data_IF_116439860251
#
_entry.id   IF_116439860251
#
_cell.length_a   1.000
_cell.length_b   1.000
_cell.length_c   1.000
_cell.angle_alpha   90.00
_cell.angle_beta   90.00
_cell.angle_gamma   90.00
#
_symmetry.space_group_name_H-M   'P 1'
#
loop_
_entity.id
_entity.type
_entity.pdbx_description
1 polymer ?
#
# COMPACT_ATOMS: atom_id res chain seq x y z
N UNK A 1 1.48 14.37 8.91
CA UNK A 1 0.03 14.05 9.38
C UNK A 1 0.32 13.03 9.90
N UNK A 2 -0.21 12.06 11.22
CA UNK A 2 -0.01 11.08 12.22
C UNK A 2 -1.01 10.03 11.51
N UNK A 3 -0.67 9.11 11.10
CA UNK A 3 -1.34 7.61 11.44
C UNK A 3 -1.39 6.84 12.05
N UNK A 4 -2.78 6.06 12.15
CA UNK A 4 -3.26 5.61 13.74
C UNK A 4 -2.40 4.24 13.68
N UNK A 5 -2.19 3.75 12.75
CA UNK A 5 -1.47 2.47 12.55
C UNK A 5 -0.39 2.30 12.53
N UNK A 6 0.60 3.34 12.24
CA UNK A 6 1.64 3.93 12.76
C UNK A 6 1.95 4.21 14.36
N UNK A 7 1.07 4.86 14.99
CA UNK A 7 1.33 5.36 16.17
C UNK A 7 0.89 3.92 17.18
N UNK A 8 0.05 3.13 16.55
CA UNK A 8 -0.04 1.96 17.21
C UNK A 8 1.30 0.90 17.38
N UNK A 9 1.69 0.76 16.29
CA UNK A 9 3.18 0.07 16.05
C UNK A 9 3.77 0.75 16.63
N UNK A 10 4.20 2.03 16.24
CA UNK A 10 5.27 2.53 17.30
C UNK A 10 5.24 2.35 18.82
N UNK A 11 3.89 2.41 19.45
CA UNK A 11 3.81 2.10 20.92
C UNK A 11 3.63 0.98 21.08
N UNK A 12 3.71 -0.08 20.22
CA UNK A 12 4.42 -1.99 20.82
C UNK A 12 5.91 -2.11 20.53
N UNK A 13 6.22 -0.84 19.49
CA UNK A 13 7.70 -1.04 19.72
C UNK A 13 8.65 -0.71 21.09
N UNK A 14 8.22 0.22 21.10
CA UNK A 14 8.46 1.05 22.59
C UNK A 14 8.16 0.43 23.68
N UNK A 15 7.53 -0.57 23.96
CA UNK A 15 7.08 -1.26 25.03
C UNK A 15 8.16 -2.46 24.91
N UNK A 16 7.49 -2.76 23.47
CA UNK A 16 9.08 -4.48 23.27
C UNK A 16 10.28 -3.82 23.79
N UNK A 17 10.86 -2.69 23.20
CA UNK A 17 12.15 -1.87 23.37
C UNK A 17 12.31 -1.98 25.20
N UNK A 18 11.35 -1.40 25.56
CA UNK A 18 11.60 -1.20 27.44
C UNK A 18 12.00 -2.95 28.10
N UNK A 19 11.59 -3.73 27.60
CA UNK A 19 11.82 -5.57 28.07
C UNK A 19 12.50 -5.57 27.17
N UNK A 20 14.21 -4.97 26.59
CA UNK A 20 14.95 -5.43 26.15
C UNK A 20 14.51 -6.29 24.83
N UNK A 21 13.90 -5.96 24.45
CA UNK A 21 13.34 -7.44 22.77
C UNK A 21 13.66 -5.80 21.86
N UNK A 22 14.34 -6.27 20.91
CA UNK A 22 14.46 -5.75 19.63
C UNK A 22 14.02 -5.97 18.42
N UNK A 23 12.66 -5.85 18.55
CA UNK A 23 11.56 -6.04 16.68
C UNK A 23 12.47 -5.43 15.50
N UNK A 24 12.82 -6.03 14.76
CA UNK A 24 12.71 -6.01 13.10
C UNK A 24 11.38 -5.80 13.00
N UNK A 25 11.02 -4.13 12.97
CA UNK A 25 9.94 -4.05 12.21
C UNK A 25 10.07 -3.04 10.98
N UNK A 26 9.60 -3.77 9.70
CA UNK A 26 9.43 -3.36 8.48
C UNK A 26 8.22 -2.35 8.48
N UNK A 27 8.27 -1.13 8.95
CA UNK A 27 6.62 -0.59 8.65
C UNK A 27 6.46 -0.03 7.12
N UNK A 28 5.46 -0.95 6.41
CA UNK A 28 5.04 -0.54 5.16
C UNK A 28 3.57 1.01 5.46
N UNK A 29 4.24 1.97 5.32
CA UNK A 29 3.13 2.68 5.68
C UNK A 29 1.72 2.39 4.49
N UNK A 30 0.24 2.33 5.34
CA UNK A 30 -0.56 2.54 5.15
C UNK A 30 -1.70 3.43 5.33
N UNK A 31 -2.10 4.62 4.55
CA UNK A 31 -2.92 5.35 4.65
C UNK A 31 -4.18 5.34 4.54
N UNK A 32 -5.43 5.59 5.02
CA UNK A 32 -6.74 5.99 3.94
C UNK A 32 -6.96 7.21 4.41
N UNK A 33 -7.88 8.04 3.46
CA UNK A 33 -8.58 9.62 3.62
C UNK A 33 -9.72 9.57 3.55
N UNK A 34 -10.46 10.34 4.22
CA UNK A 34 -11.94 10.30 3.38
C UNK A 34 -11.73 12.14 3.36
N UNK A 35 -11.59 12.73 1.66
CA UNK A 35 -11.47 14.23 1.79
C UNK A 35 -13.60 14.11 0.55
N UNK A 36 -14.22 15.00 1.17
CA UNK A 36 -15.60 15.14 0.76
C UNK A 36 -16.10 13.98 0.71
N UNK A 37 -16.52 13.85 -0.60
CA UNK A 37 -17.16 12.68 -1.27
C UNK A 37 -16.09 11.68 -1.69
N UNK A 38 -15.27 11.10 -1.46
CA UNK A 38 -13.97 10.50 -1.81
C UNK A 38 -13.02 9.69 -0.65
N UNK A 39 -13.31 8.43 -0.38
CA UNK A 39 -12.60 7.24 0.12
C UNK A 39 -11.02 7.23 -0.84
N UNK A 40 -10.12 7.90 -0.08
CA UNK A 40 -8.66 6.87 -0.95
C UNK A 40 -7.41 6.53 -0.02
N UNK A 41 -7.16 5.28 -0.57
CA UNK A 41 -6.07 4.65 -0.02
C UNK A 41 -5.18 4.45 -0.84
N UNK A 42 -3.67 4.20 0.19
CA UNK A 42 -2.71 4.24 0.21
C UNK A 42 -2.02 3.14 0.79
N UNK A 43 -0.85 2.54 0.03
CA UNK A 43 0.06 1.92 0.74
C UNK A 43 1.42 1.71 -0.45
N UNK A 44 2.55 2.10 0.66
CA UNK A 44 3.35 2.07 -0.38
C UNK A 44 4.36 3.49 0.72
N UNK A 45 5.87 3.31 -0.28
CA UNK A 45 6.52 4.67 0.42
C UNK A 45 6.65 5.98 -0.46
N UNK A 46 6.14 6.83 0.39
CA UNK A 46 5.67 8.14 -0.65
C UNK A 46 7.01 8.60 -0.35
N UNK A 47 8.46 8.63 -0.16
CA UNK A 47 9.21 9.15 -0.30
C UNK A 47 10.10 8.84 -2.13
N UNK A 48 9.61 7.47 -2.34
CA UNK A 48 10.14 6.90 -3.68
C UNK A 48 9.55 8.04 -5.04
N UNK A 49 10.18 8.53 -5.88
CA UNK A 49 9.48 9.03 -6.98
C UNK A 49 9.28 7.98 -7.78
N UNK A 50 8.38 8.03 -8.64
CA UNK A 50 7.92 6.50 -9.30
C UNK A 50 8.72 7.27 -11.00
N UNK A 51 9.02 5.83 -12.27
CA UNK A 51 9.38 6.29 -13.23
C UNK A 51 8.29 6.52 -13.95
N UNK A 52 6.65 5.20 -13.46
CA UNK A 52 5.96 5.51 -14.10
C UNK A 52 5.01 4.95 -13.46
N UNK A 53 3.60 5.11 -13.40
CA UNK A 53 2.34 5.23 -12.98
C UNK A 53 1.15 4.67 -13.94
N UNK A 54 1.25 3.53 -13.34
CA UNK A 54 -0.61 3.18 -14.10
C UNK A 54 -1.44 3.37 -13.53
N UNK A 55 -2.82 3.72 -14.48
CA UNK A 55 -3.70 4.31 -13.91
C UNK A 55 -5.24 3.67 -14.07
N UNK A 56 -5.65 2.63 -13.57
CA UNK A 56 -6.88 1.92 -13.87
C UNK A 56 -8.42 2.21 -13.36
N UNK A 57 -9.49 2.72 -14.27
CA UNK A 57 -10.56 2.86 -13.52
C UNK A 57 -10.89 4.43 -14.20
N UNK A 58 -11.60 4.89 -13.41
CA UNK A 58 -12.32 6.58 -13.49
C UNK A 58 -11.81 7.55 -11.81
N UNK A 59 -10.85 8.32 -12.05
CA UNK A 59 -10.66 9.14 -11.06
C UNK A 59 -11.89 9.98 -10.37
N UNK A 60 -12.55 10.28 -11.32
CA UNK A 60 -13.64 11.31 -11.16
C UNK A 60 -15.10 10.66 -10.45
N UNK A 61 -15.29 9.45 -11.20
CA UNK A 61 -16.20 8.32 -9.71
C UNK A 61 -15.81 7.96 -8.45
N UNK A 62 -14.32 8.51 -7.85
CA UNK A 62 -13.50 7.42 -7.22
C UNK A 62 -13.54 6.27 -7.33
N UNK A 63 -13.79 5.70 -8.40
CA UNK A 63 -13.17 4.47 -8.38
C UNK A 63 -12.41 4.03 -9.82
N UNK A 64 -11.40 3.72 -9.02
CA UNK A 64 -9.81 3.88 -9.96
C UNK A 64 -8.99 3.08 -8.62
N UNK A 65 -7.43 2.71 -9.96
CA UNK A 65 -6.59 2.10 -9.43
C UNK A 65 -5.34 2.73 -9.43
N UNK A 66 -4.44 2.94 -9.11
CA UNK A 66 -3.11 3.29 -9.41
C UNK A 66 -2.03 3.15 -8.36
N UNK A 67 -1.10 2.37 -9.77
CA UNK A 67 0.13 1.76 -9.21
C UNK A 67 1.29 2.32 -9.39
N UNK A 68 2.07 2.44 -8.74
CA UNK A 68 3.03 3.28 -8.75
C UNK A 68 5.05 2.38 -8.72
N UNK A 69 5.11 2.66 -10.07
CA UNK A 69 6.56 2.24 -10.33
C UNK A 69 7.93 2.32 -10.66
N UNK A 70 9.03 2.05 -9.41
CA UNK A 70 10.39 1.90 -9.51
C UNK A 70 11.17 1.04 -9.87
N UNK A 71 11.78 1.00 -10.63
CA UNK A 71 12.89 -0.23 -11.44
C UNK A 71 11.88 -1.69 -11.37
N UNK A 72 10.93 -1.36 -12.53
CA UNK A 72 9.83 -2.41 -12.87
C UNK A 72 8.99 -3.15 -12.19
N UNK A 73 9.66 -2.39 -10.28
CA UNK A 73 8.57 -2.93 -9.02
C UNK A 73 7.71 -2.14 -8.89
N UNK A 74 6.47 -2.45 -8.43
CA UNK A 74 5.47 -1.62 -7.54
C UNK A 74 6.06 -1.02 -6.33
N UNK A 75 6.10 -0.19 -6.10
CA UNK A 75 6.50 1.02 -5.06
C UNK A 75 5.53 1.13 -3.88
N UNK A 76 4.85 1.37 -4.39
CA UNK A 76 3.14 2.05 -3.90
C UNK A 76 1.99 1.67 -4.79
N UNK A 77 0.64 1.50 -4.30
CA UNK A 77 -0.83 1.50 -4.62
C UNK A 77 -1.51 2.65 -4.00
N UNK A 78 -2.40 3.18 -4.63
CA UNK A 78 -3.17 4.23 -4.38
C UNK A 78 -4.70 3.56 -4.97
N UNK A 79 -5.79 3.41 -4.24
CA UNK A 79 -7.13 3.44 -5.05
C UNK A 79 -8.57 4.37 -4.03
N UNK A 80 -9.17 4.52 -5.05
CA UNK A 80 -10.30 5.13 -4.65
C UNK A 80 -11.53 4.37 -4.68
N UNK A 81 -13.00 4.28 -3.55
CA UNK A 81 -13.52 4.38 -3.48
C UNK A 81 -13.64 3.02 -2.62
N UNK A 82 -14.47 1.66 -2.75
CA UNK A 82 -14.66 0.32 -2.48
C UNK A 82 -13.73 -0.64 -2.59
N UNK A 83 -13.07 -0.20 -3.45
CA UNK A 83 -11.32 -1.04 -3.82
C UNK A 83 -10.88 -1.42 -2.46
N UNK A 84 -10.54 -2.67 -2.32
CA UNK A 84 -9.54 -3.34 -1.12
C UNK A 84 -7.74 -3.56 -2.00
N UNK A 85 -7.60 -2.74 -3.43
CA UNK A 85 -6.08 -3.00 -3.84
C UNK A 85 -5.13 -2.90 -2.60
N UNK A 86 -5.28 -1.42 -2.08
CA UNK A 86 -3.88 -1.28 -1.06
C UNK A 86 -3.43 -1.97 0.21
N UNK A 87 -4.92 -2.65 0.30
CA UNK A 87 -4.97 -3.57 1.60
C UNK A 87 -4.54 -4.67 0.65
N UNK A 88 -4.75 -5.61 0.21
CA UNK A 88 -3.82 -6.18 -0.50
C UNK A 88 -2.27 -6.06 -0.55
N UNK A 89 -2.00 -5.06 -1.32
CA UNK A 89 -0.75 -4.47 -1.69
C UNK A 89 0.24 -4.23 -0.03
N UNK A 90 -0.55 -4.31 1.11
CA UNK A 90 0.04 -3.90 2.77
C UNK A 90 0.48 -5.38 3.03
N UNK A 91 -0.09 -6.42 2.63
CA UNK A 91 0.27 -7.61 3.49
C UNK A 91 0.92 -8.62 1.94
N UNK A 92 1.44 -8.34 0.92
CA UNK A 92 2.83 -8.51 0.04
C UNK A 92 3.51 -7.71 0.24
N UNK A 93 3.30 -6.33 0.85
CA UNK A 93 4.90 -5.55 1.14
C UNK A 93 5.30 -5.87 2.20
N UNK A 94 4.56 -6.34 3.30
CA UNK A 94 4.70 -6.63 4.84
C UNK A 94 5.53 -8.23 4.39
N UNK A 95 4.75 -8.95 3.82
CA UNK A 95 5.42 -10.89 3.25
C UNK A 95 6.94 -10.13 2.37
N UNK A 96 7.37 -9.31 1.82
CA UNK A 96 8.49 -8.64 1.04
C UNK A 96 8.29 -9.68 -0.47
N UNK A 97 6.86 -9.73 -0.78
CA UNK A 97 6.83 -10.19 -2.07
C UNK A 97 6.48 -9.00 -3.10
N UNK A 98 7.62 -9.02 -4.26
CA UNK A 98 7.74 -7.98 -5.16
C UNK A 98 6.69 -8.26 -6.54
N UNK A 99 6.03 -7.54 -6.80
CA UNK A 99 5.33 -7.35 -7.82
C UNK A 99 6.05 -6.70 -8.96
N UNK A 100 6.03 -7.27 -9.96
CA UNK A 100 6.48 -6.70 -11.22
C UNK A 100 5.12 -5.70 -11.91
N UNK A 101 5.63 -4.82 -13.24
CA UNK A 101 5.30 -4.78 -14.19
C UNK A 101 4.35 -5.08 -14.70
N UNK A 102 4.90 -6.31 -15.50
CA UNK A 102 4.00 -7.69 -16.16
C UNK A 102 3.22 -8.09 -15.54
N UNK A 103 3.12 -8.52 -13.91
CA UNK A 103 2.26 -8.73 -13.26
C UNK A 103 0.95 -8.06 -13.48
N UNK A 104 1.38 -7.07 -13.40
CA UNK A 104 0.38 -5.68 -12.76
C UNK A 104 -0.75 -5.84 -14.20
N UNK A 105 0.55 -5.72 -15.36
CA UNK A 105 -0.24 -5.91 -16.84
C UNK A 105 -1.57 -7.07 -16.95
N UNK A 106 -0.74 -8.11 -16.62
CA UNK A 106 -1.54 -9.53 -17.08
C UNK A 106 -2.72 -9.44 -15.64
N UNK A 107 -2.56 -8.91 -14.79
CA UNK A 107 -3.80 -9.44 -13.95
C UNK A 107 -5.09 -8.01 -14.53
N UNK A 108 -5.60 -7.70 -14.94
CA UNK A 108 -6.89 -7.06 -15.70
C UNK A 108 -7.97 -6.20 -13.92
N UNK A 109 -7.98 -7.57 -13.50
CA UNK A 109 -9.23 -7.17 -12.71
C UNK A 109 -8.39 -6.74 -11.02
N UNK A 110 -7.46 -6.58 -10.91
CA UNK A 110 -6.93 -6.21 -9.91
C UNK A 110 -6.96 -7.02 -8.63
N UNK A 111 -7.19 -8.19 -8.96
CA UNK A 111 -7.32 -8.83 -7.54
C UNK A 111 -6.09 -9.93 -7.54
N UNK A 112 -5.29 -9.34 -5.97
CA UNK A 112 -4.09 -10.31 -5.72
C UNK A 112 -4.27 -11.15 -4.71
N UNK A 113 -5.31 -11.40 -4.33
CA UNK A 113 -5.88 -12.83 -3.74
C UNK A 113 -5.25 -14.07 -3.72
N UNK A 114 -4.36 -14.62 -4.56
CA UNK A 114 -3.81 -15.61 -5.07
C UNK A 114 -2.17 -15.62 -4.56
N UNK A 115 -1.81 -14.82 -4.60
CA UNK A 115 -0.28 -14.73 -3.34
C UNK A 115 -0.39 -14.48 -1.81
N UNK A 116 -1.60 -15.06 -1.31
CA UNK A 116 -1.79 -15.39 -0.21
C UNK A 116 -1.87 -16.62 0.33
N UNK A 117 -2.17 -17.86 -0.51
CA UNK A 117 -1.94 -18.90 -0.26
C UNK A 117 -0.22 -19.55 -0.30
#
# INVERSE_FOLDING_TARGET
MPFWQLAQSQGKIAALSIIGKQPTYKLVPFIWIDLFKKHITFCGDPTIKPDETITRGKVKSNNYVSYFFKDKFVVGVLNGGSQNVALQFLELFQRGIKITYADVKENEEDVWETYFL
#
